data_IF_685554473424
#
_entry.id   IF_685554473424
#
_cell.length_a   1.000
_cell.length_b   1.000
_cell.length_c   1.000
_cell.angle_alpha   90.00
_cell.angle_beta   90.00
_cell.angle_gamma   90.00
#
_symmetry.space_group_name_H-M   'P 1'
#
loop_
_entity.id
_entity.type
_entity.pdbx_description
1 polymer ?
#
# COMPACT_ATOMS: atom_id res chain seq x y z
N UNK A 1 -3.41 -12.19 -23.70
CA UNK A 1 -3.11 -10.26 -23.85
C UNK A 1 -3.51 -10.16 -22.41
N UNK A 2 -2.85 -9.07 -21.61
CA UNK A 2 -2.53 -9.52 -20.50
C UNK A 2 -4.02 -8.32 -19.72
N UNK A 3 -4.10 -9.05 -18.52
CA UNK A 3 -5.68 -8.41 -17.76
C UNK A 3 -5.01 -7.48 -16.61
N UNK A 4 -4.32 -5.85 -17.76
CA UNK A 4 -3.90 -4.90 -17.11
C UNK A 4 -5.33 -4.44 -15.89
N UNK A 5 -5.18 -4.06 -14.96
CA UNK A 5 -5.66 -3.81 -14.03
C UNK A 5 -6.64 -2.66 -14.29
N UNK A 6 -7.47 -2.14 -14.62
CA UNK A 6 -8.52 -1.01 -14.35
C UNK A 6 -8.38 -1.54 -12.34
N UNK A 7 -7.75 -1.10 -11.72
CA UNK A 7 -8.18 -1.00 -10.40
C UNK A 7 -9.42 -0.05 -9.96
N UNK A 8 -10.14 -0.70 -9.53
CA UNK A 8 -11.42 -0.46 -9.43
C UNK A 8 -11.45 0.45 -8.15
N UNK A 9 -12.11 1.82 -7.86
CA UNK A 9 -12.27 2.61 -6.74
C UNK A 9 -12.59 1.90 -5.89
N UNK A 10 -13.31 0.64 -4.93
CA UNK A 10 -12.68 -0.19 -4.11
C UNK A 10 -11.26 -0.88 -3.58
N UNK A 11 -11.01 -1.24 -4.56
CA UNK A 11 -9.67 -1.57 -4.81
C UNK A 11 -8.24 -0.70 -3.86
N UNK A 12 -9.00 0.94 -4.65
CA UNK A 12 -7.93 1.91 -4.49
C UNK A 12 -8.30 2.48 -3.07
N UNK A 13 -9.31 2.28 -2.47
CA UNK A 13 -9.88 2.08 -0.93
C UNK A 13 -9.56 1.53 -0.13
N UNK A 14 -9.30 0.32 -0.51
CA UNK A 14 -9.18 -1.44 0.36
C UNK A 14 -7.64 -0.61 0.88
N UNK A 15 -6.60 -0.22 -0.62
CA UNK A 15 -5.12 -0.09 -0.69
C UNK A 15 -4.74 0.95 0.31
N UNK A 16 -5.85 1.56 0.54
CA UNK A 16 -5.62 3.25 1.17
C UNK A 16 -5.51 3.15 2.71
N UNK A 17 -7.13 2.47 3.13
CA UNK A 17 -7.58 1.81 4.33
C UNK A 17 -6.36 0.73 5.27
N UNK A 18 -5.68 -0.28 4.34
CA UNK A 18 -4.63 -1.00 4.60
C UNK A 18 -3.46 -0.50 4.99
N UNK A 19 -2.90 0.62 4.40
CA UNK A 19 -1.55 1.79 4.17
C UNK A 19 -1.58 2.32 5.80
N UNK A 20 -2.76 3.06 5.99
CA UNK A 20 -2.89 3.45 6.95
C UNK A 20 -3.01 2.79 8.71
N UNK A 21 -3.89 1.92 8.43
CA UNK A 21 -3.85 1.05 9.47
C UNK A 21 -2.05 0.19 9.96
N UNK A 22 -1.32 0.00 8.85
CA UNK A 22 -0.26 -0.42 8.95
C UNK A 22 1.01 0.58 9.47
N UNK A 23 0.60 1.93 8.99
CA UNK A 23 1.27 2.56 9.87
C UNK A 23 0.96 3.08 10.91
N UNK A 24 -0.42 3.14 11.67
CA UNK A 24 -1.06 2.96 13.07
C UNK A 24 -0.11 1.99 13.46
N UNK A 25 -0.26 0.91 13.31
CA UNK A 25 0.45 -0.63 13.92
C UNK A 25 1.81 -0.35 13.68
N UNK A 26 2.98 0.12 13.27
CA UNK A 26 4.10 0.36 13.00
C UNK A 26 4.41 1.89 13.91
N UNK A 27 3.62 2.69 14.12
CA UNK A 27 4.03 3.76 15.34
C UNK A 27 3.39 3.17 16.58
N UNK A 28 2.81 2.25 17.00
CA UNK A 28 2.92 1.40 18.10
C UNK A 28 3.98 0.44 18.49
N UNK A 29 4.26 0.02 17.80
CA UNK A 29 5.79 -1.00 17.87
C UNK A 29 6.54 -0.76 18.18
N UNK A 30 6.77 -1.09 19.54
CA UNK A 30 8.52 -1.25 19.94
C UNK A 30 9.27 -2.27 19.43
N UNK A 31 8.71 -3.23 19.33
CA UNK A 31 9.96 -3.75 18.57
C UNK A 31 10.38 -3.48 17.24
N UNK A 32 11.80 -3.40 17.28
CA UNK A 32 12.07 -2.49 15.56
C UNK A 32 12.04 -3.21 13.96
N UNK A 33 11.86 -4.63 14.18
CA UNK A 33 11.32 -5.76 13.55
C UNK A 33 10.11 -5.63 12.76
N UNK A 34 9.55 -5.70 14.17
CA UNK A 34 7.82 -5.36 14.11
C UNK A 34 7.01 -4.54 13.60
N UNK A 35 8.06 -3.18 13.41
CA UNK A 35 7.62 -1.81 13.12
C UNK A 35 7.83 -1.71 12.22
N UNK A 36 9.45 -2.55 11.15
CA UNK A 36 9.83 -2.36 9.79
C UNK A 36 9.04 -3.16 9.08
N UNK A 37 8.34 -4.58 9.61
CA UNK A 37 7.35 -5.58 8.95
C UNK A 37 6.66 -4.87 8.43
N UNK A 38 5.29 -3.55 9.50
CA UNK A 38 4.31 -2.61 9.27
C UNK A 38 4.70 -1.66 8.23
N UNK A 39 6.11 -0.84 8.23
CA UNK A 39 6.34 0.05 7.89
C UNK A 39 6.30 -0.60 5.64
N UNK A 40 7.27 -1.66 5.84
CA UNK A 40 7.26 -2.75 4.43
C UNK A 40 5.61 -3.00 3.77
N UNK A 41 4.72 -3.19 4.58
CA UNK A 41 3.31 -3.20 4.59
C UNK A 41 2.94 -2.48 3.68
N UNK A 42 3.10 -1.62 4.70
CA UNK A 42 2.29 0.21 4.06
C UNK A 42 2.70 0.69 2.90
N UNK A 43 3.54 0.59 2.67
CA UNK A 43 4.37 0.96 1.55
C UNK A 43 3.89 0.16 0.70
N UNK A 44 3.73 -1.00 0.35
CA UNK A 44 3.35 -2.14 -0.43
C UNK A 44 1.58 -1.83 -0.70
N UNK A 45 1.09 -1.15 -0.11
CA UNK A 45 -0.32 -0.89 -0.23
C UNK A 45 -0.31 0.48 -0.53
N UNK A 46 0.75 1.52 -0.29
CA UNK A 46 0.96 2.88 -0.78
C UNK A 46 1.64 2.65 -2.32
N UNK A 47 2.08 1.63 -2.64
CA UNK A 47 2.71 1.53 -4.15
C UNK A 47 1.18 1.19 -5.07
N UNK A 48 0.56 0.15 -4.60
CA UNK A 48 -0.83 -0.12 -5.13
C UNK A 48 -2.25 0.95 -5.01
N UNK A 49 -1.49 1.96 -4.25
CA UNK A 49 -3.36 2.72 -3.98
C UNK A 49 -2.85 4.45 -5.22
N UNK A 50 -1.33 3.91 -5.48
CA UNK A 50 -0.57 5.59 -6.36
C UNK A 50 -1.51 4.90 -7.56
N UNK A 51 -1.57 5.93 -8.39
CA UNK A 51 -1.83 5.62 -9.94
C UNK A 51 -1.06 5.27 -10.71
N UNK A 52 -0.46 4.72 -11.27
CA UNK A 52 0.06 3.88 -12.29
C UNK A 52 0.75 5.49 -12.88
N UNK A 53 1.19 5.78 -12.99
CA UNK A 53 1.70 7.57 -13.75
C UNK A 53 2.12 6.58 -15.22
N UNK A 54 1.60 6.05 -16.48
CA UNK A 54 1.81 5.59 -17.46
C UNK A 54 3.02 6.01 -17.74
N UNK A 55 4.46 6.49 -17.61
CA UNK A 55 5.42 6.67 -18.02
C UNK A 55 5.76 5.75 -19.45
N UNK A 56 5.31 6.06 -20.53
CA UNK A 56 5.26 5.88 -21.70
C UNK A 56 5.89 7.22 -21.99
N UNK A 57 7.04 7.15 -22.91
CA UNK A 57 7.84 7.77 -23.88
C UNK A 57 6.96 8.36 -25.59
#
# INVERSE_FOLDING_TARGET
MKLELAMTIEQLAYHREREQRCREMAAGATDPDVRRRHEELANLHAGKAAPKLDSHP
#
